data_IF_624518951861
#
_entry.id   IF_624518951861
#
_cell.length_a   1.000
_cell.length_b   1.000
_cell.length_c   1.000
_cell.angle_alpha   90.00
_cell.angle_beta   90.00
_cell.angle_gamma   90.00
#
_symmetry.space_group_name_H-M   'P 1'
#
loop_
_entity.id
_entity.type
_entity.pdbx_description
1 polymer ?
#
# COMPACT_ATOMS: atom_id res chain seq x y z
N UNK A 1 -2.02 22.99 28.93
CA UNK A 1 -2.88 21.86 29.23
C UNK A 1 -3.40 21.95 27.97
N UNK A 2 -3.00 21.02 26.92
CA UNK A 2 -3.37 20.52 25.51
C UNK A 2 -5.00 21.02 25.93
N UNK A 3 -5.61 21.54 24.73
CA UNK A 3 -6.51 21.50 24.73
C UNK A 3 -7.30 20.46 23.65
N UNK A 4 -8.06 19.57 24.57
CA UNK A 4 -8.80 17.52 24.03
C UNK A 4 -9.82 18.74 23.41
N UNK A 5 -9.89 17.69 22.52
CA UNK A 5 -11.15 18.19 21.53
C UNK A 5 -12.33 17.05 21.77
N UNK A 6 -13.43 17.30 22.64
CA UNK A 6 -14.10 16.08 22.40
C UNK A 6 -14.67 15.40 21.40
N UNK A 7 -14.70 15.63 20.54
CA UNK A 7 -15.11 15.11 19.14
C UNK A 7 -13.91 14.30 19.02
N UNK A 8 -12.64 14.21 18.96
CA UNK A 8 -11.84 13.73 18.83
C UNK A 8 -11.42 12.05 20.01
N UNK A 9 -12.07 12.59 21.29
CA UNK A 9 -12.08 11.55 22.14
C UNK A 9 -13.28 10.27 22.21
N UNK A 10 -14.03 10.86 21.26
CA UNK A 10 -15.03 9.71 20.74
C UNK A 10 -14.96 8.95 19.61
N UNK A 11 -13.73 9.35 18.64
CA UNK A 11 -13.14 8.73 18.09
C UNK A 11 -12.05 7.31 18.13
N UNK A 12 -13.14 6.06 17.83
CA UNK A 12 -12.61 4.74 18.39
C UNK A 12 -10.73 4.84 17.66
N UNK A 13 -10.13 3.39 18.42
CA UNK A 13 -8.86 3.79 18.37
C UNK A 13 -8.72 3.23 16.79
N UNK A 14 -7.19 3.22 16.02
CA UNK A 14 -6.59 2.79 15.09
C UNK A 14 -6.84 1.08 15.39
N UNK A 15 -7.76 0.31 15.13
CA UNK A 15 -7.80 -1.29 15.22
C UNK A 15 -6.71 -1.52 14.75
N UNK A 16 -5.60 -0.89 13.34
CA UNK A 16 -4.67 -1.92 13.19
C UNK A 16 -3.40 -1.45 13.90
N UNK A 17 -3.32 -0.23 14.32
CA UNK A 17 -2.02 0.09 15.61
C UNK A 17 -1.94 -0.67 16.85
N UNK A 18 -3.33 -0.38 17.31
CA UNK A 18 -3.51 -1.82 18.71
C UNK A 18 -2.91 -3.31 17.90
N UNK A 19 -3.58 -3.79 16.67
CA UNK A 19 -3.26 -5.03 16.52
C UNK A 19 -2.05 -5.01 16.48
N UNK A 20 -0.78 -4.16 15.69
CA UNK A 20 0.25 -3.92 15.42
C UNK A 20 0.96 -4.01 16.92
N UNK A 21 0.60 -3.02 17.68
CA UNK A 21 1.59 -3.16 19.69
C UNK A 21 1.34 -4.73 19.92
N UNK A 22 -0.32 -5.48 19.33
CA UNK A 22 -0.27 -6.19 20.44
C UNK A 22 0.74 -7.67 19.88
N UNK A 23 0.88 -8.05 18.38
CA UNK A 23 2.12 -8.70 17.90
C UNK A 23 3.32 -7.99 18.15
N UNK A 24 4.02 -6.97 17.92
CA UNK A 24 4.73 -6.32 19.01
C UNK A 24 5.31 -7.21 20.18
N UNK A 25 4.23 -6.82 21.21
CA UNK A 25 4.69 -7.24 22.50
C UNK A 25 4.58 -9.27 22.57
N UNK A 26 3.63 -9.46 21.47
CA UNK A 26 3.74 -11.00 21.61
C UNK A 26 5.31 -11.71 21.01
N UNK A 27 5.57 -11.33 19.94
CA UNK A 27 7.10 -11.30 19.42
C UNK A 27 7.76 -11.02 20.77
N UNK A 28 7.96 -9.74 21.37
CA UNK A 28 9.32 -9.48 22.05
C UNK A 28 8.91 -10.51 23.86
N UNK A 29 7.76 -11.25 23.67
CA UNK A 29 7.79 -12.45 24.47
C UNK A 29 8.01 -13.81 24.29
N UNK A 30 8.71 -13.69 22.88
CA UNK A 30 9.02 -14.79 22.34
C UNK A 30 8.56 -15.70 21.86
N UNK A 31 7.12 -15.48 21.63
CA UNK A 31 6.14 -16.05 21.14
C UNK A 31 6.45 -16.10 19.44
N UNK A 32 6.20 -16.84 18.50
CA UNK A 32 6.17 -17.50 17.23
C UNK A 32 4.87 -16.50 16.89
N UNK A 33 4.65 -15.85 15.77
CA UNK A 33 3.67 -15.29 15.53
C UNK A 33 3.66 -15.39 14.06
N UNK A 34 2.31 -16.43 13.58
CA UNK A 34 2.06 -16.47 12.17
C UNK A 34 0.60 -15.36 11.98
N UNK A 35 1.37 -14.05 10.89
CA UNK A 35 0.13 -13.48 10.90
C UNK A 35 -0.47 -13.45 9.43
N UNK A 36 -1.74 -13.21 9.67
CA UNK A 36 -2.70 -13.49 8.20
C UNK A 36 -3.08 -12.01 8.35
N UNK A 37 -3.11 -10.98 9.33
CA UNK A 37 -3.67 -9.78 9.52
C UNK A 37 -4.07 -9.19 8.54
N UNK A 38 -3.03 -9.47 7.69
CA UNK A 38 -2.79 -8.29 6.45
C UNK A 38 -2.05 -8.65 5.16
N UNK A 39 -3.31 -8.58 4.01
CA UNK A 39 -3.16 -9.48 2.71
C UNK A 39 -1.90 -8.36 1.92
N UNK A 40 -0.22 -8.20 2.26
CA UNK A 40 0.68 -7.61 2.32
C UNK A 40 1.61 -8.53 1.27
N UNK A 41 2.18 -7.67 0.27
CA UNK A 41 2.71 -9.46 -0.83
C UNK A 41 4.48 -9.96 0.28
N UNK A 42 4.50 -11.12 0.14
CA UNK A 42 5.53 -11.32 1.10
C UNK A 42 7.15 -11.19 -0.18
N UNK A 43 6.48 -11.52 -1.91
CA UNK A 43 7.47 -11.44 -2.74
C UNK A 43 8.28 -10.01 -3.02
N UNK A 44 9.22 -9.79 -3.30
CA UNK A 44 9.47 -8.44 -4.17
C UNK A 44 8.81 -8.16 -5.62
N UNK A 45 8.67 -7.31 -5.81
CA UNK A 45 8.25 -6.77 -6.88
C UNK A 45 9.21 -7.40 -8.19
N UNK A 46 8.68 -7.96 -9.51
CA UNK A 46 9.93 -8.28 -10.73
C UNK A 46 10.64 -7.20 -11.06
N UNK A 47 12.18 -7.73 -11.04
CA UNK A 47 13.12 -6.32 -11.27
C UNK A 47 12.43 -5.56 -12.92
N UNK A 48 12.13 -6.38 -13.66
CA UNK A 48 11.68 -5.36 -15.02
C UNK A 48 10.51 -4.52 -14.77
N UNK A 49 9.71 -4.53 -13.72
CA UNK A 49 8.88 -3.58 -13.03
C UNK A 49 9.42 -2.91 -12.20
N UNK A 50 10.57 -2.96 -11.64
CA UNK A 50 11.31 -1.49 -10.49
C UNK A 50 11.62 -1.08 -11.89
N UNK A 51 12.72 -1.51 -12.44
CA UNK A 51 13.30 -1.08 -13.64
C UNK A 51 12.76 0.18 -14.56
N UNK A 52 11.60 -0.38 -15.34
CA UNK A 52 10.13 0.69 -15.55
C UNK A 52 9.76 2.03 -14.43
N UNK A 53 9.63 1.58 -13.60
CA UNK A 53 9.36 2.80 -12.51
C UNK A 53 10.31 3.80 -13.08
N UNK A 54 11.68 3.02 -11.96
CA UNK A 54 13.01 4.17 -12.28
C UNK A 54 13.14 4.80 -13.60
N UNK A 55 12.99 4.40 -14.50
CA UNK A 55 12.92 4.90 -15.84
C UNK A 55 11.77 6.07 -16.21
N UNK A 56 10.87 5.98 -15.78
CA UNK A 56 9.57 6.96 -15.62
C UNK A 56 9.71 7.78 -14.60
N UNK A 57 10.15 7.61 -13.32
CA UNK A 57 10.63 8.80 -12.80
C UNK A 57 11.40 9.55 -12.80
N UNK A 58 12.62 9.04 -13.86
CA UNK A 58 13.22 10.42 -14.38
C UNK A 58 12.97 11.18 -15.22
N UNK A 59 11.82 11.18 -15.98
CA UNK A 59 11.04 11.57 -16.69
C UNK A 59 10.31 12.55 -16.12
N UNK A 60 10.12 14.08 -15.99
CA UNK A 60 9.96 14.94 -15.63
C UNK A 60 8.76 15.31 -16.01
N UNK A 61 8.22 15.00 -17.41
CA UNK A 61 7.04 14.67 -18.09
C UNK A 61 5.85 14.26 -17.03
N UNK A 62 6.35 12.72 -16.04
CA UNK A 62 5.46 12.25 -15.82
C UNK A 62 5.28 12.97 -14.27
N UNK A 63 6.01 13.89 -13.46
CA UNK A 63 5.82 14.45 -12.31
C UNK A 63 4.13 15.09 -12.28
N UNK A 64 3.35 14.83 -12.74
CA UNK A 64 2.05 15.52 -12.66
C UNK A 64 0.61 14.52 -11.96
N UNK A 65 -0.06 15.61 -11.65
CA UNK A 65 -1.37 15.53 -10.69
C UNK A 65 -1.74 14.05 -11.60
N UNK A 66 -2.11 12.77 -11.06
CA UNK A 66 -2.70 11.74 -11.19
C UNK A 66 -3.82 12.09 -11.81
N UNK A 67 -4.22 11.42 -12.61
CA UNK A 67 -5.87 11.62 -13.76
C UNK A 67 -6.49 9.95 -13.07
N UNK A 68 -7.81 9.92 -12.29
CA UNK A 68 -8.62 9.05 -11.77
C UNK A 68 -8.66 8.13 -12.91
N UNK A 69 -8.71 8.29 -13.95
CA UNK A 69 -9.36 7.41 -14.89
C UNK A 69 -7.80 6.36 -15.41
N UNK A 70 -6.45 6.98 -15.13
CA UNK A 70 -5.33 6.46 -15.49
C UNK A 70 -4.75 7.04 -17.12
N UNK A 71 -3.61 6.69 -17.32
CA UNK A 71 -3.36 7.25 -18.61
C UNK A 71 -3.62 6.28 -19.86
N UNK A 72 -3.89 6.89 -21.25
CA UNK A 72 -4.46 6.15 -22.25
C UNK A 72 -3.52 4.69 -22.81
N UNK A 73 -2.18 4.77 -22.32
CA UNK A 73 -1.57 3.67 -22.66
C UNK A 73 -1.88 2.47 -21.82
N UNK A 74 -2.13 2.88 -20.32
CA UNK A 74 -2.60 1.69 -18.80
C UNK A 74 -3.77 0.89 -19.85
N UNK A 75 -4.30 1.94 -20.23
CA UNK A 75 -6.13 0.83 -20.17
C UNK A 75 -5.66 0.88 -21.49
N UNK A 76 -5.21 0.95 -22.42
CA UNK A 76 -5.15 0.07 -23.59
C UNK A 76 -4.03 -1.48 -23.34
N UNK A 77 -3.25 -1.27 -22.39
CA UNK A 77 -2.63 -2.64 -21.92
C UNK A 77 -3.36 -3.39 -21.15
N UNK A 78 -4.19 -3.02 -20.65
CA UNK A 78 -5.15 -3.57 -19.61
C UNK A 78 -6.03 -4.76 -20.71
N UNK A 79 -6.92 -3.67 -21.74
CA UNK A 79 -7.71 -4.26 -22.37
C UNK A 79 -6.82 -5.11 -23.50
N UNK A 80 -5.79 -4.97 -24.01
CA UNK A 80 -4.89 -5.92 -24.79
C UNK A 80 -4.48 -7.19 -23.72
N UNK A 81 -4.65 -7.28 -22.30
CA UNK A 81 -4.52 -8.16 -21.94
C UNK A 81 -5.43 -8.80 -21.47
N UNK A 82 -6.68 -8.81 -21.54
CA UNK A 82 -7.75 -9.44 -20.94
C UNK A 82 -8.31 -9.92 -22.69
N UNK A 83 -7.76 -9.22 -24.06
CA UNK A 83 -8.21 -9.72 -24.97
C UNK A 83 -7.50 -11.18 -24.91
N UNK A 84 -6.13 -10.99 -24.64
CA UNK A 84 -5.34 -12.48 -25.39
C UNK A 84 -5.17 -13.62 -24.15
N UNK A 85 -5.73 -12.85 -22.91
CA UNK A 85 -6.07 -13.97 -21.74
C UNK A 85 -7.89 -14.70 -21.58
N UNK A 86 -8.64 -14.11 -22.27
CA UNK A 86 -10.01 -14.15 -22.34
C UNK A 86 -10.50 -14.16 -22.98
#
# INVERSE_FOLDING_TARGET
MPQEFHRIRRLPPYVFAEVNEMKARARAAGKDIIDFGMGNPDSPTPPHIVEKLVETVQNPKTHRYSNSRGIPGLRKAVSGYYARRF
#
